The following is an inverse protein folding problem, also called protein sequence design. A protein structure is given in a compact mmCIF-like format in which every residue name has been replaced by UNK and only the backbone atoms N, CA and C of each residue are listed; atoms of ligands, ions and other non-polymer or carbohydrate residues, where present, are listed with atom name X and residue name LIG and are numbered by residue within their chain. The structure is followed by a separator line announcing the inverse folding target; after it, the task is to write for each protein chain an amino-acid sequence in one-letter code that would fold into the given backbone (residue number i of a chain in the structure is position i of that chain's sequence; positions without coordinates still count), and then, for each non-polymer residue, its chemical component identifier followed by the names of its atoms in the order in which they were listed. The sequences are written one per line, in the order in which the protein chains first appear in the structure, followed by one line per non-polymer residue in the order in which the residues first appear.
data_IF_277583582495
#
_entry.id   IF_277583582495
#
_cell.length_a   1.000
_cell.length_b   1.000
_cell.length_c   1.000
_cell.angle_alpha   90.00
_cell.angle_beta   90.00
_cell.angle_gamma   90.00
#
_symmetry.space_group_name_H-M   'P 1'
#
loop_
_entity.id
_entity.type
_entity.pdbx_description
1 polymer ?
#
# COMPACT_ATOMS: atom_id res chain seq x y z
N UNK A 1 -17.35 15.42 -11.15
CA UNK A 1 -16.25 15.41 -10.58
C UNK A 1 -16.70 14.95 -8.91
N UNK A 2 -16.34 13.52 -8.49
CA UNK A 2 -16.41 12.66 -7.11
C UNK A 2 -15.48 11.79 -6.56
N UNK A 3 -15.67 11.54 -5.54
CA UNK A 3 -14.89 10.29 -5.02
C UNK A 3 -15.62 9.25 -4.82
N UNK A 4 -14.74 7.52 -5.27
CA UNK A 4 -15.74 6.48 -5.21
C UNK A 4 -14.23 5.45 -3.98
N UNK A 5 -14.50 5.40 -2.86
CA UNK A 5 -14.17 4.49 -2.08
C UNK A 5 -14.29 2.97 -2.18
N UNK A 6 -13.50 2.07 -2.36
CA UNK A 6 -13.72 0.65 -2.10
C UNK A 6 -12.89 0.28 -1.14
N UNK A 7 -13.27 -1.02 -0.36
CA UNK A 7 -12.89 -1.58 0.23
C UNK A 7 -12.59 -3.26 0.06
N UNK A 8 -10.90 -3.86 -0.31
CA UNK A 8 -11.01 -4.96 -0.92
C UNK A 8 -10.25 -5.88 0.64
N UNK A 9 -11.29 -6.74 1.12
CA UNK A 9 -10.75 -7.77 1.92
C UNK A 9 -10.73 -9.22 0.77
N UNK A 10 -9.10 -9.51 0.36
CA UNK A 10 -8.86 -10.09 -0.65
C UNK A 10 -8.94 -11.85 -0.03
N UNK A 11 -8.94 -13.03 -1.06
CA UNK A 11 -9.20 -14.41 -0.18
C UNK A 11 -7.68 -14.30 0.67
N UNK A 12 -7.86 -15.00 1.61
CA UNK A 12 -6.91 -15.67 2.69
C UNK A 12 -5.72 -16.37 1.87
N UNK A 13 -5.76 -17.25 0.73
CA UNK A 13 -4.99 -18.01 -0.13
C UNK A 13 -3.94 -16.50 -0.65
N UNK A 14 -4.20 -15.16 -0.59
CA UNK A 14 -2.96 -14.48 -0.87
C UNK A 14 -2.55 -14.04 0.02
N UNK A 15 -2.22 -14.64 1.24
CA UNK A 15 -1.70 -14.01 2.28
C UNK A 15 -0.62 -15.46 2.99
N UNK A 16 -0.47 -16.09 1.31
CA UNK A 16 0.30 -17.26 2.00
C UNK A 16 1.94 -16.91 2.50
N UNK A 17 2.74 -17.37 3.37
CA UNK A 17 3.89 -16.83 3.75
C UNK A 17 5.03 -17.25 3.04
N UNK A 18 5.11 -17.79 1.77
CA UNK A 18 5.88 -18.19 1.21
C UNK A 18 5.01 -18.00 -0.24
N UNK A 19 6.33 -17.05 -0.83
CA UNK A 19 5.83 -16.39 -2.09
C UNK A 19 4.24 -15.78 -2.31
N UNK A 20 4.28 -14.75 -3.62
CA UNK A 20 3.42 -14.49 -4.19
C UNK A 20 2.65 -15.70 -4.57
N UNK A 21 0.84 -15.50 -4.28
CA UNK A 21 0.33 -15.98 -5.08
C UNK A 21 -0.48 -15.31 -6.48
N UNK A 22 -0.20 -15.63 -7.38
CA UNK A 22 -0.95 -15.32 -8.45
C UNK A 22 -1.90 -14.71 -8.52
N UNK A 23 -2.54 -13.65 -8.92
CA UNK A 23 -3.86 -12.83 -8.71
C UNK A 23 -4.42 -13.10 -10.00
N UNK A 24 -5.68 -13.63 -10.26
CA UNK A 24 -6.62 -13.05 -10.99
C UNK A 24 -6.62 -12.35 -11.61
N UNK A 25 -6.28 -11.76 -13.17
CA UNK A 25 -7.06 -10.04 -13.54
C UNK A 25 -8.49 -9.72 -13.26
N UNK A 26 -9.35 -11.10 -13.64
CA UNK A 26 -10.91 -10.43 -13.25
C UNK A 26 -11.29 -10.81 -11.99
N UNK A 27 -10.25 -11.11 -10.67
CA UNK A 27 -10.40 -11.08 -9.50
C UNK A 27 -11.34 -9.91 -8.96
N UNK A 28 -10.43 -8.75 -8.80
CA UNK A 28 -10.86 -7.48 -8.22
C UNK A 28 -12.09 -6.97 -9.23
N UNK A 29 -12.26 -7.07 -10.13
CA UNK A 29 -13.56 -6.80 -10.95
C UNK A 29 -14.18 -7.84 -10.34
N UNK A 30 -14.43 -9.11 -10.06
CA UNK A 30 -15.66 -9.90 -9.84
C UNK A 30 -16.04 -9.73 -8.05
N UNK A 31 -15.13 -9.03 -7.66
CA UNK A 31 -15.12 -8.28 -5.81
C UNK A 31 -16.04 -7.01 -6.01
N UNK A 32 -15.24 -6.06 -6.56
CA UNK A 32 -15.63 -4.62 -5.97
C UNK A 32 -16.73 -4.02 -7.52
N UNK A 33 -16.59 -4.46 -8.49
CA UNK A 33 -17.29 -4.73 -9.95
C UNK A 33 -16.06 -3.54 -10.45
N UNK A 34 -16.59 -2.79 -11.66
CA UNK A 34 -15.72 -1.95 -12.45
C UNK A 34 -15.78 -0.33 -11.88
N UNK A 35 -14.51 -0.26 -11.17
CA UNK A 35 -14.35 1.57 -11.12
C UNK A 35 -15.01 2.41 -11.75
N UNK A 36 -15.72 3.66 -11.51
CA UNK A 36 -16.05 4.56 -11.85
C UNK A 36 -14.97 5.50 -12.94
N UNK A 37 -15.39 5.96 -13.71
CA UNK A 37 -14.33 6.73 -15.26
C UNK A 37 -14.62 7.80 -14.71
N UNK A 38 -15.86 8.42 -14.18
CA UNK A 38 -15.86 9.45 -13.88
C UNK A 38 -15.64 10.35 -12.57
N UNK A 39 -14.86 9.47 -11.49
CA UNK A 39 -14.87 9.55 -9.83
C UNK A 39 -13.12 9.17 -9.85
N UNK A 40 -13.00 9.98 -9.23
CA UNK A 40 -11.48 9.37 -8.40
C UNK A 40 -11.66 8.28 -7.56
N UNK A 41 -11.16 7.35 -7.88
CA UNK A 41 -11.05 5.96 -7.25
C UNK A 41 -10.00 5.67 -5.93
N UNK A 42 -10.49 5.72 -5.07
CA UNK A 42 -9.76 4.96 -3.80
C UNK A 42 -9.88 3.69 -3.37
N UNK A 43 -9.12 2.94 -3.60
CA UNK A 43 -8.82 1.36 -2.98
C UNK A 43 -8.18 1.11 -2.30
N UNK A 44 -8.92 0.76 -0.84
CA UNK A 44 -8.49 0.28 0.38
C UNK A 44 -8.19 -1.17 0.46
N UNK A 45 -6.55 -1.41 0.69
CA UNK A 45 -6.37 -2.82 0.15
C UNK A 45 -5.47 -3.36 0.73
N UNK A 46 -5.50 -4.02 1.63
CA UNK A 46 -4.39 -4.76 2.82
C UNK A 46 -3.27 -4.69 2.62
N UNK A 47 -3.27 -6.12 1.79
CA UNK A 47 -1.91 -6.45 1.01
C UNK A 47 -1.11 -5.30 -0.26
N UNK A 48 -0.14 -5.21 0.46
CA UNK A 48 0.75 -3.86 -1.00
C UNK A 48 1.16 -5.14 -2.16
N UNK A 49 1.35 -5.87 -1.79
CA UNK A 49 1.82 -7.19 -2.82
C UNK A 49 0.98 -7.31 -4.04
N UNK A 50 0.01 -7.07 -4.15
CA UNK A 50 -1.12 -7.32 -5.12
C UNK A 50 -1.18 -5.60 -5.80
N UNK A 51 0.07 -4.40 -5.79
CA UNK A 51 -0.71 -3.22 -5.76
C UNK A 51 -0.45 -3.28 -8.03
N UNK A 52 -0.08 -3.95 -8.82
CA UNK A 52 0.31 -3.75 -10.14
C UNK A 52 -1.37 -4.53 -10.42
N UNK A 53 -1.71 -5.37 -9.44
CA UNK A 53 -3.51 -5.74 -9.71
C UNK A 53 -4.40 -4.53 -9.56
N UNK A 54 -4.02 -3.96 -8.30
CA UNK A 54 -4.90 -2.68 -8.22
C UNK A 54 -4.89 -1.46 -9.35
N UNK A 55 -3.55 -0.98 -9.75
CA UNK A 55 -3.28 -0.32 -10.63
C UNK A 55 -3.93 -0.52 -12.25
N UNK A 56 -3.85 -2.22 -12.20
CA UNK A 56 -4.54 -2.94 -13.50
C UNK A 56 -6.14 -2.63 -13.56
N UNK A 57 -6.35 -2.69 -12.43
CA UNK A 57 -7.88 -2.81 -11.92
C UNK A 57 -8.54 -1.38 -11.99
N UNK A 58 -7.74 -0.26 -11.95
CA UNK A 58 -7.90 1.02 -12.31
C UNK A 58 -8.41 1.99 -11.06
N UNK A 59 -7.53 1.89 -9.81
CA UNK A 59 -7.49 3.00 -8.70
C UNK A 59 -6.64 3.59 -9.12
N UNK A 60 -6.69 4.85 -8.52
CA UNK A 60 -5.82 6.14 -8.38
C UNK A 60 -5.17 6.12 -7.42
N UNK A 61 -6.05 6.06 -6.21
CA UNK A 61 -5.17 5.89 -5.04
C UNK A 61 -5.30 4.57 -4.09
N UNK A 62 -4.51 3.98 -3.70
CA UNK A 62 -4.39 2.77 -3.36
C UNK A 62 -3.50 2.96 -1.76
N UNK A 63 -4.65 2.94 -0.27
CA UNK A 63 -4.25 2.88 0.47
C UNK A 63 -3.77 1.45 1.41
N UNK A 64 -2.81 1.20 1.51
CA UNK A 64 -2.38 -0.10 1.77
C UNK A 64 -1.19 -0.06 3.21
N UNK A 65 -1.20 -1.29 4.17
CA UNK A 65 -0.72 -1.89 5.00
C UNK A 65 0.11 -3.04 5.29
N UNK A 66 -0.09 -3.84 6.27
CA UNK A 66 0.13 -5.60 6.22
C UNK A 66 1.67 -5.58 7.01
N UNK A 67 2.42 -4.97 6.22
CA UNK A 67 4.07 -5.09 5.93
C UNK A 67 5.21 -4.60 7.07
N UNK A 68 4.17 -3.66 7.71
CA UNK A 68 5.15 -2.70 9.04
C UNK A 68 6.10 -2.35 9.03
N UNK A 69 6.12 -2.22 7.94
CA UNK A 69 7.80 -1.39 7.83
C UNK A 69 8.58 -2.11 8.11
N UNK A 70 8.29 -4.08 7.86
CA UNK A 70 9.43 -4.95 7.80
C UNK A 70 9.84 -4.67 9.83
N UNK A 71 10.21 -6.00 10.13
CA UNK A 71 10.84 -6.21 11.78
C UNK A 71 11.51 -5.62 12.09
N UNK A 72 13.00 -5.49 10.97
CA UNK A 72 14.35 -4.56 11.34
C UNK A 72 14.35 -3.60 10.38
N UNK A 73 14.72 -2.46 10.21
CA UNK A 73 14.49 -1.58 9.33
C UNK A 73 16.33 -0.61 9.55
N UNK A 74 17.30 -0.76 8.54
CA UNK A 74 18.60 -0.07 8.57
C UNK A 74 18.43 1.46 8.80
N UNK A 75 18.69 1.85 9.83
CA UNK A 75 19.05 3.42 9.94
C UNK A 75 19.57 4.74 8.97
N UNK A 76 20.23 3.73 8.11
CA UNK A 76 20.97 4.11 7.43
C UNK A 76 20.36 4.72 5.54
N UNK A 77 19.81 3.21 5.46
CA UNK A 77 18.83 3.13 4.45
C UNK A 77 17.42 2.92 4.49
N UNK A 78 17.35 3.50 5.51
CA UNK A 78 15.53 4.03 5.94
C UNK A 78 14.92 2.54 5.30
N UNK A 79 15.30 1.27 4.86
CA UNK A 79 14.61 0.35 4.16
C UNK A 79 14.14 -0.70 5.42
N UNK A 80 13.36 -1.55 5.01
CA UNK A 80 12.89 -3.11 5.82
C UNK A 80 14.02 -4.05 5.27
N UNK A 81 14.58 -4.73 6.30
CA UNK A 81 15.07 -5.97 5.67
C UNK A 81 14.73 -6.63 6.23
N UNK A 82 13.91 -7.60 6.86
CA UNK A 82 13.12 -8.70 7.00
C UNK A 82 11.44 -8.31 7.06
N UNK A 83 10.49 -8.77 6.50
CA UNK A 83 9.41 -8.60 6.26
C UNK A 83 8.62 -9.14 7.33
N UNK A 84 7.48 -9.47 7.60
CA UNK A 84 6.58 -10.30 8.91
C UNK A 84 6.89 -11.72 8.16
N UNK A 85 6.44 -11.90 6.67
CA UNK A 85 6.95 -13.14 5.94
C UNK A 85 8.22 -13.78 5.57
N UNK A 86 9.10 -12.97 6.16
CA UNK A 86 10.52 -13.84 6.48
C UNK A 86 10.88 -13.63 5.33
N UNK A 87 10.38 -12.71 4.36
CA UNK A 87 11.19 -11.84 3.00
C UNK A 87 12.67 -11.31 3.49
N UNK A 88 13.50 -11.41 2.80
CA UNK A 88 14.50 -10.37 3.21
C UNK A 88 14.14 -9.25 1.67
N UNK A 89 14.63 -8.20 2.39
CA UNK A 89 14.17 -6.66 1.61
C UNK A 89 12.86 -6.66 0.87
N UNK A 90 11.78 -6.33 1.27
CA UNK A 90 10.32 -6.41 0.56
C UNK A 90 10.53 -5.19 -0.44
N UNK A 91 9.74 -5.33 -1.39
CA UNK A 91 9.29 -4.29 -2.98
C UNK A 91 8.50 -3.29 -1.79
N UNK A 92 8.24 -3.54 -1.07
CA UNK A 92 7.18 -2.63 -0.46
C UNK A 92 7.35 -2.88 1.35
N UNK A 93 7.80 -1.84 1.70
CA UNK A 93 8.28 -1.59 2.70
C UNK A 93 6.96 -0.52 3.70
N UNK A 94 6.91 0.31 2.77
CA UNK A 94 6.56 1.72 3.48
C UNK A 94 6.62 2.57 2.37
N UNK A 95 6.19 4.03 2.85
CA UNK A 95 5.92 5.44 2.28
C UNK A 95 4.68 5.48 0.82
N UNK A 96 5.71 5.97 -0.44
CA UNK A 96 4.46 5.89 -1.60
C UNK A 96 5.57 5.40 -2.34
N UNK A 97 4.49 4.66 -3.14
CA UNK A 97 4.81 3.93 -4.41
C UNK A 97 3.99 4.37 -5.99
N UNK A 98 4.45 4.31 -6.83
CA UNK A 98 3.67 4.89 -8.09
C UNK A 98 4.00 3.75 -9.42
N UNK A 99 2.96 3.74 -10.14
CA UNK A 99 2.73 2.80 -11.09
C UNK A 99 1.91 3.26 -12.09
N UNK A 100 2.10 3.86 -13.18
CA UNK A 100 1.68 4.71 -14.06
C UNK A 100 0.70 5.75 -13.54
N UNK A 101 -0.45 5.88 -13.69
CA UNK A 101 -1.06 7.04 -12.89
C UNK A 101 -1.94 7.12 -11.49
N UNK A 102 -1.33 5.32 -11.37
CA UNK A 102 -1.86 4.76 -9.60
C UNK A 102 -1.02 5.43 -8.67
N UNK A 103 -1.17 6.16 -7.54
CA UNK A 103 -0.32 5.89 -6.33
C UNK A 103 -0.56 5.08 -5.41
N UNK A 104 0.29 4.87 -4.40
CA UNK A 104 -0.13 3.48 -3.38
C UNK A 104 0.73 4.16 -2.41
N UNK A 105 -0.03 4.75 -0.94
CA UNK A 105 0.18 5.03 0.19
C UNK A 105 0.48 4.22 1.34
N UNK A 106 1.53 3.37 1.06
CA UNK A 106 1.79 1.93 2.20
C UNK A 106 2.46 2.65 3.83
N UNK A 107 1.49 2.16 5.19
CA UNK A 107 1.39 2.67 6.18
C UNK A 107 2.28 1.78 7.35
N UNK A 108 3.30 1.96 7.89
CA UNK A 108 3.41 1.20 8.81
C UNK A 108 3.02 0.90 9.56
N UNK A 109 1.95 1.17 9.87
CA UNK A 109 1.14 1.24 10.99
C UNK A 109 1.52 1.36 12.21
N UNK A 110 0.24 1.02 13.39
CA UNK A 110 0.80 1.60 14.75
C UNK A 110 1.05 -0.22 15.56
N UNK A 111 0.39 -1.62 15.30
CA UNK A 111 0.63 -2.58 14.73
C UNK A 111 2.08 -3.21 15.47
N UNK A 112 1.74 -4.67 16.01
CA UNK A 112 3.01 -5.52 15.53
C UNK A 112 2.41 -7.02 15.22
N UNK A 113 3.42 -7.47 14.75
CA UNK A 113 3.08 -8.89 13.90
C UNK A 113 3.23 -9.80 15.35
N UNK A 114 2.96 -11.31 14.79
CA UNK A 114 3.17 -12.65 15.12
C UNK A 114 4.35 -12.66 16.47
N UNK A 115 5.72 -11.90 16.10
CA UNK A 115 6.51 -11.43 16.70
C UNK A 115 6.96 -10.00 16.83
N UNK A 116 6.81 -9.53 18.46
CA UNK A 116 6.52 -8.03 18.79
C UNK A 116 7.97 -7.39 18.86
N UNK A 117 9.24 -7.63 17.54
CA UNK A 117 9.53 -6.95 17.61
C UNK A 117 9.54 -5.71 16.22
N UNK A 118 9.94 -4.75 16.60
CA UNK A 118 10.11 -3.36 16.23
C UNK A 118 11.55 -2.81 16.35
N UNK A 119 12.65 -2.98 15.28
CA UNK A 119 14.04 -1.95 15.23
C UNK A 119 13.95 -0.91 14.53
N UNK A 120 14.31 0.60 14.99
CA UNK A 120 14.79 1.44 14.26
C UNK A 120 13.73 1.86 12.95
N UNK A 121 12.12 1.07 13.70
CA UNK A 121 11.15 1.17 13.06
C UNK A 121 9.71 1.79 13.63
N UNK A 122 9.54 3.04 14.07
CA UNK A 122 8.79 3.60 14.70
C UNK A 122 7.15 3.39 14.23
N UNK A 123 5.99 3.39 15.34
CA UNK A 123 4.75 3.31 14.54
C UNK A 123 4.34 4.48 13.97
N UNK A 124 3.52 4.27 12.82
CA UNK A 124 3.52 5.43 11.98
C UNK A 124 1.77 5.59 11.55
N UNK A 125 1.35 6.88 11.58
CA UNK A 125 -0.24 6.91 11.31
C UNK A 125 0.24 8.07 10.11
N UNK A 126 -0.43 7.35 8.85
CA UNK A 126 -0.47 8.57 7.45
C UNK A 126 -1.91 9.54 7.40
N UNK A 127 -1.62 10.88 7.59
CA UNK A 127 -2.63 11.75 7.79
C UNK A 127 -2.71 11.90 6.02
N UNK A 128 -3.64 11.91 5.05
CA UNK A 128 -3.91 12.15 3.49
C UNK A 128 -5.27 13.19 2.98
N UNK A 129 -4.65 14.48 2.86
CA UNK A 129 -5.02 15.33 2.23
C UNK A 129 -5.71 15.29 0.61
N UNK A 130 -6.92 15.02 0.62
CA UNK A 130 -7.67 15.00 -1.09
C UNK A 130 -7.58 16.85 -1.36
N UNK A 131 -6.87 17.35 -2.05
CA UNK A 131 -6.97 18.76 -3.18
C UNK A 131 -7.61 18.58 -4.18
N UNK A 132 -8.48 19.68 -4.26
CA UNK A 132 -9.29 19.41 -5.78
C UNK A 132 -7.91 19.52 -6.51
N UNK A 133 -8.05 19.00 -8.24
CA UNK A 133 -7.29 18.87 -8.98
C UNK A 133 -7.43 20.52 -9.77
N UNK A 134 -6.26 21.10 -9.47
CA UNK A 134 -5.30 22.27 -10.05
C UNK A 134 -4.60 23.00 -9.20
N UNK A 135 -4.01 22.77 -8.17
CA UNK A 135 -3.65 23.40 -7.88
C UNK A 135 -1.99 22.19 -7.47
N UNK A 136 -0.88 22.31 -8.09
CA UNK A 136 0.32 21.27 -7.52
C UNK A 136 0.36 21.59 -6.27
N UNK A 137 0.42 20.71 -5.29
CA UNK A 137 0.79 20.67 -3.70
C UNK A 137 2.57 21.19 -4.34
N UNK A 138 3.36 22.42 -3.91
CA UNK A 138 4.34 22.35 -4.15
C UNK A 138 4.82 21.29 -3.18
N UNK A 139 5.36 20.24 -3.29
CA UNK A 139 6.56 19.70 -2.63
C UNK A 139 7.14 20.48 -1.24
N UNK A 140 6.90 21.19 -0.64
CA UNK A 140 8.14 21.20 0.81
C UNK A 140 9.01 20.37 1.07
N UNK A 141 10.05 20.00 0.26
CA UNK A 141 11.27 19.31 0.99
C UNK A 141 11.82 20.07 1.43
N UNK A 142 11.71 19.74 2.96
CA UNK A 142 12.26 20.12 3.96
C UNK A 142 12.95 18.93 4.75
N UNK A 143 13.96 18.74 3.95
CA UNK A 143 15.49 17.81 4.85
C UNK A 143 15.60 18.23 5.40
N UNK A 144 15.74 18.35 7.01
CA UNK A 144 16.99 17.88 7.71
C UNK A 144 16.75 16.50 9.03
#
# INVERSE_FOLDING_TARGET
SGICIYGSEINKLYYKRFGIQPMDPEYLKSLLGQPSAEKYTILIAHNPDYFPKYADWGADLVLAGHVHGGMVRVPIWGKGVVSPNVRLFPKYDGGEFTLGKTRMLLSRGLGMHTIPIRLFNPGEVLEVDLLPGGEEAGGSDEGK
#
